data_IF_646564592012
#
_entry.id   IF_646564592012
#
_cell.length_a   1.000
_cell.length_b   1.000
_cell.length_c   1.000
_cell.angle_alpha   90.00
_cell.angle_beta   90.00
_cell.angle_gamma   90.00
#
_symmetry.space_group_name_H-M   'P 1'
#
loop_
_entity.id
_entity.type
_entity.pdbx_description
1 polymer ?
#
# COMPACT_ATOMS: atom_id res chain seq x y z
N UNK A 1 -15.77 10.26 -7.38
CA UNK A 1 -15.49 8.94 -7.34
C UNK A 1 -15.82 7.80 -6.60
N UNK A 2 -16.44 6.66 -6.91
CA UNK A 2 -17.81 5.32 -6.44
C UNK A 2 -16.61 4.57 -5.45
N UNK A 3 -16.27 4.25 -4.13
CA UNK A 3 -15.96 3.84 -3.53
C UNK A 3 -16.61 2.45 -3.62
N UNK A 4 -16.41 1.20 -3.30
CA UNK A 4 -17.15 0.00 -3.28
C UNK A 4 -16.56 -0.29 -1.94
N UNK A 5 -17.84 -1.01 -1.26
CA UNK A 5 -17.70 -1.35 -0.14
C UNK A 5 -18.67 -2.66 0.21
N UNK A 6 -17.62 -3.89 0.31
CA UNK A 6 -18.64 -5.20 0.04
C UNK A 6 -18.36 -6.30 1.15
N UNK A 7 -18.52 -7.13 1.88
CA UNK A 7 -18.50 -8.01 2.70
C UNK A 7 -17.66 -8.98 2.49
N UNK A 8 -16.37 -9.90 3.26
CA UNK A 8 -15.48 -11.08 2.96
C UNK A 8 -16.22 -11.75 1.94
N UNK A 9 -17.42 -11.97 2.16
CA UNK A 9 -18.13 -13.09 1.71
C UNK A 9 -18.72 -12.89 -0.21
N UNK A 10 -18.62 -11.24 -0.21
CA UNK A 10 -19.76 -10.78 -1.42
C UNK A 10 -18.44 -10.14 -1.91
N UNK A 11 -17.08 -10.14 -1.70
CA UNK A 11 -15.55 -9.63 -2.26
C UNK A 11 -15.81 -10.11 -3.38
N UNK A 12 -15.76 -9.99 -4.50
CA UNK A 12 -15.95 -10.01 -5.69
C UNK A 12 -15.05 -8.74 -6.49
N UNK A 13 -13.70 -8.69 -6.78
CA UNK A 13 -12.67 -7.97 -7.15
C UNK A 13 -13.13 -6.90 -8.68
N UNK A 14 -13.26 -5.76 -8.57
CA UNK A 14 -13.49 -4.95 -9.99
C UNK A 14 -12.76 -3.98 -10.29
N UNK A 15 -11.14 -4.34 -11.21
CA UNK A 15 -10.17 -4.03 -11.22
C UNK A 15 -10.49 -2.12 -11.75
N UNK A 16 -9.41 -1.10 -11.82
CA UNK A 16 -9.60 -0.02 -12.31
C UNK A 16 -9.70 -0.10 -13.91
N UNK A 17 -10.53 0.63 -14.91
CA UNK A 17 -10.76 0.78 -16.38
C UNK A 17 -9.29 0.69 -16.92
N UNK A 18 -8.25 1.08 -15.86
CA UNK A 18 -6.47 0.36 -16.66
C UNK A 18 -6.20 -0.49 -16.57
N UNK A 19 -6.26 -1.42 -16.00
CA UNK A 19 -6.50 -2.69 -16.07
C UNK A 19 -6.46 -3.85 -17.04
N UNK A 20 -7.81 -3.18 -17.86
CA UNK A 20 -8.76 -3.72 -18.71
C UNK A 20 -7.94 -4.24 -20.14
N UNK A 21 -6.65 -3.32 -20.29
CA UNK A 21 -5.87 -3.21 -21.67
C UNK A 21 -4.68 -3.13 -21.22
N UNK A 22 -4.20 -3.02 -19.98
CA UNK A 22 -2.70 -3.30 -19.36
C UNK A 22 -1.58 -4.35 -20.47
N UNK A 23 -0.62 -4.36 -20.55
CA UNK A 23 -0.28 -5.57 -20.86
C UNK A 23 0.54 -5.87 -19.86
N UNK A 24 0.95 -5.00 -18.50
CA UNK A 24 1.86 -5.10 -17.12
C UNK A 24 1.34 -4.18 -16.24
N UNK A 25 0.50 -5.42 -15.28
CA UNK A 25 -0.02 -4.73 -14.36
C UNK A 25 0.85 -4.63 -12.33
N UNK A 26 1.06 -3.72 -11.90
CA UNK A 26 1.70 -3.70 -11.08
C UNK A 26 1.04 -3.85 -9.67
N UNK A 27 1.32 -4.85 -8.55
CA UNK A 27 0.45 -5.23 -7.81
C UNK A 27 1.30 -4.30 -6.51
N UNK A 28 0.99 -3.89 -5.85
CA UNK A 28 1.33 -3.04 -4.25
C UNK A 28 0.95 -3.74 -3.37
N UNK A 29 1.23 -4.97 -2.73
CA UNK A 29 0.30 -5.70 -1.30
C UNK A 29 1.05 -4.64 -0.05
N UNK A 30 0.30 -4.98 1.23
CA UNK A 30 1.17 -4.62 2.23
C UNK A 30 1.68 -5.70 2.92
N UNK A 31 3.29 -6.49 3.00
CA UNK A 31 3.73 -7.53 3.29
C UNK A 31 4.95 -7.42 3.73
N UNK A 32 5.13 -5.64 4.09
CA UNK A 32 6.30 -5.83 4.73
C UNK A 32 7.12 -6.10 5.77
N UNK A 33 6.47 -7.41 6.86
CA UNK A 33 6.81 -7.53 7.60
C UNK A 33 6.58 -9.66 7.67
N UNK A 34 7.37 -10.53 8.38
CA UNK A 34 7.30 -12.01 8.19
C UNK A 34 5.59 -12.32 8.87
N UNK A 35 5.06 -11.66 9.50
CA UNK A 35 3.91 -11.75 9.93
C UNK A 35 2.35 -11.79 8.95
N UNK A 36 1.54 -12.54 9.62
CA UNK A 36 0.43 -12.94 8.59
C UNK A 36 -0.57 -11.28 8.92
N UNK A 37 -1.71 -11.52 8.50
CA UNK A 37 -3.08 -10.86 8.36
C UNK A 37 -3.38 -10.86 10.05
N UNK A 38 -3.76 -9.98 10.35
CA UNK A 38 -3.92 -8.40 9.68
C UNK A 38 -2.45 -7.11 9.70
N UNK A 39 -1.67 -7.75 10.37
CA UNK A 39 0.18 -6.83 9.90
C UNK A 39 0.26 -6.70 8.45
N UNK A 40 0.27 -8.28 8.01
CA UNK A 40 0.07 -8.04 6.68
C UNK A 40 -1.19 -7.90 5.70
N UNK A 41 -1.38 -7.80 4.42
CA UNK A 41 -2.36 -8.39 3.79
C UNK A 41 -2.94 -10.12 3.55
N UNK A 42 -3.80 -10.41 3.75
CA UNK A 42 -4.34 -11.67 3.51
C UNK A 42 -3.97 -12.43 2.35
N UNK A 43 -3.74 -13.85 2.21
CA UNK A 43 -3.46 -14.18 0.73
C UNK A 43 -4.75 -14.23 0.02
N UNK A 44 -6.10 -14.55 0.71
CA UNK A 44 -7.48 -14.74 -0.13
C UNK A 44 -7.55 -13.54 -0.82
N UNK A 45 -7.59 -11.96 0.42
CA UNK A 45 -7.71 -10.98 -0.78
C UNK A 45 -6.75 -10.72 -2.30
N UNK A 46 -5.00 -10.95 -1.75
CA UNK A 46 -4.57 -11.06 -2.77
C UNK A 46 -5.07 -11.92 -3.91
N UNK A 47 -5.36 -13.00 -3.92
CA UNK A 47 -5.98 -14.25 -4.70
C UNK A 47 -7.37 -13.65 -5.16
N UNK A 48 -7.75 -12.96 -5.00
CA UNK A 48 -9.37 -12.43 -5.29
C UNK A 48 -8.77 -11.35 -6.21
N UNK A 49 -7.98 -10.49 -5.75
CA UNK A 49 -7.99 -9.30 -6.38
C UNK A 49 -6.99 -9.96 -7.75
N UNK A 50 -5.94 -10.75 -7.45
CA UNK A 50 -5.76 -11.38 -9.28
C UNK A 50 -6.94 -11.88 -9.80
N UNK A 51 -7.44 -12.96 -9.87
CA UNK A 51 -8.61 -13.66 -10.17
C UNK A 51 -9.58 -12.20 -11.05
N UNK A 52 -9.88 -11.35 -9.58
CA UNK A 52 -10.81 -10.37 -10.84
C UNK A 52 -10.12 -9.34 -12.12
N UNK A 53 -8.48 -9.51 -11.69
CA UNK A 53 -7.55 -8.83 -12.55
C UNK A 53 -7.77 -10.01 -14.30
N UNK A 54 -7.38 -11.10 -13.86
CA UNK A 54 -7.56 -12.59 -14.79
C UNK A 54 -9.22 -12.27 -15.65
N UNK A 55 -10.26 -12.07 -14.87
CA UNK A 55 -11.58 -12.18 -15.28
C UNK A 55 -11.58 -11.45 -16.67
N UNK A 56 -11.00 -10.13 -16.68
CA UNK A 56 -10.99 -8.99 -17.33
C UNK A 56 -9.58 -8.97 -18.56
N UNK A 57 -8.72 -9.01 -17.80
CA UNK A 57 -7.48 -9.42 -18.60
C UNK A 57 -6.65 -10.42 -18.20
N UNK A 58 -6.84 -11.90 -18.73
CA UNK A 58 -6.34 -12.96 -18.67
C UNK A 58 -4.98 -12.63 -18.88
N UNK A 59 -4.27 -12.08 -20.22
CA UNK A 59 -2.97 -12.14 -20.68
C UNK A 59 -2.39 -11.32 -19.88
N UNK A 60 -2.46 -10.34 -19.01
CA UNK A 60 -1.94 -9.37 -17.89
C UNK A 60 -0.29 -9.86 -17.19
N UNK A 61 0.97 -9.24 -17.57
CA UNK A 61 1.69 -9.55 -17.14
C UNK A 61 1.42 -8.99 -15.52
N UNK A 62 1.48 -9.86 -14.34
CA UNK A 62 1.13 -9.54 -13.38
C UNK A 62 2.56 -9.28 -12.23
N UNK A 63 2.58 -8.12 -11.54
CA UNK A 63 4.04 -7.77 -11.46
C UNK A 63 3.54 -7.34 -9.53
N UNK A 64 4.07 -8.14 -8.88
CA UNK A 64 4.01 -8.11 -7.29
C UNK A 64 5.63 -7.58 -6.58
N UNK A 65 5.13 -6.06 -6.26
CA UNK A 65 6.11 -5.30 -5.75
C UNK A 65 6.25 -4.96 -4.46
N UNK A 66 6.89 -5.14 -3.63
CA UNK A 66 7.33 -4.94 -2.45
C UNK A 66 8.46 -4.56 -1.79
N UNK A 67 9.04 -3.58 -0.79
CA UNK A 67 10.07 -3.52 -0.04
C UNK A 67 10.06 -3.31 1.21
N UNK A 68 10.33 -4.96 2.22
CA UNK A 68 10.14 -5.37 3.30
C UNK A 68 10.97 -4.13 4.45
N UNK A 69 10.59 -4.46 5.54
CA UNK A 69 10.89 -3.41 7.17
C UNK A 69 11.55 -4.49 7.79
N UNK A 70 12.34 -5.54 7.09
CA UNK A 70 12.27 -6.84 8.25
C UNK A 70 14.12 -6.95 7.68
N UNK A 71 14.52 -7.65 8.49
CA UNK A 71 16.23 -8.66 8.05
C UNK A 71 15.68 -9.30 7.27
N UNK A 72 14.52 -9.91 7.28
CA UNK A 72 14.31 -11.45 6.28
C UNK A 72 14.22 -10.90 4.67
N UNK A 73 14.43 -11.24 4.14
CA UNK A 73 14.44 -11.27 2.27
C UNK A 73 13.01 -11.01 2.37
N UNK A 74 12.54 -10.61 0.62
CA UNK A 74 11.22 -10.07 0.66
C UNK A 74 10.55 -11.55 0.33
N UNK A 75 11.03 -11.87 -0.75
CA UNK A 75 11.06 -14.23 -1.10
C UNK A 75 10.77 -14.33 0.56
N UNK A 76 11.71 -14.93 0.81
CA UNK A 76 11.73 -15.29 2.62
C UNK A 76 10.33 -14.93 3.06
N UNK A 77 10.07 -14.22 3.09
CA UNK A 77 8.64 -13.03 3.93
C UNK A 77 7.10 -13.59 3.07
N UNK A 78 7.41 -13.78 1.78
CA UNK A 78 6.28 -14.61 0.28
C UNK A 78 6.10 -15.77 1.01
N UNK A 79 7.41 -16.40 1.11
CA UNK A 79 7.06 -18.03 1.18
C UNK A 79 6.12 -18.32 2.30
N UNK A 80 7.03 -17.29 4.01
CA UNK A 80 6.69 -17.60 4.87
C UNK A 80 5.05 -17.67 5.22
N UNK A 81 4.54 -16.36 4.26
CA UNK A 81 3.00 -15.82 4.41
C UNK A 81 2.83 -17.14 3.55
N UNK A 82 3.21 -17.88 2.68
CA UNK A 82 2.22 -18.82 1.53
C UNK A 82 1.91 -18.09 0.35
N UNK A 83 2.55 -16.43 0.13
CA UNK A 83 2.38 -15.84 -0.85
C UNK A 83 2.99 -16.73 -1.99
N UNK A 84 4.18 -17.52 -1.82
CA UNK A 84 4.55 -18.20 -3.27
C UNK A 84 3.41 -19.30 -4.06
N UNK A 85 2.18 -18.99 -3.52
CA UNK A 85 0.99 -19.59 -4.43
C UNK A 85 0.83 -18.83 -5.58
N UNK A 86 1.16 -17.08 -4.89
CA UNK A 86 0.34 -16.49 -6.78
C UNK A 86 1.02 -16.84 -7.57
N UNK A 87 2.50 -17.08 -7.53
CA UNK A 87 3.38 -17.69 -8.53
C UNK A 87 2.69 -18.76 -9.51
N UNK A 88 1.89 -19.92 -9.63
CA UNK A 88 1.10 -20.13 -9.70
C UNK A 88 -0.60 -19.90 -10.98
N UNK A 89 -0.93 -18.32 -9.99
CA UNK A 89 -1.56 -17.33 -10.84
C UNK A 89 -0.97 -16.53 -12.41
N UNK A 90 0.76 -17.35 -12.14
CA UNK A 90 1.30 -16.05 -12.83
C UNK A 90 1.66 -14.85 -12.79
N UNK A 91 2.09 -14.67 -10.92
CA UNK A 91 2.27 -13.41 -10.76
C UNK A 91 4.06 -13.27 -10.22
N UNK A 92 4.66 -12.21 -11.17
CA UNK A 92 5.66 -12.42 -10.58
C UNK A 92 6.11 -11.26 -9.51
N UNK A 93 7.49 -11.74 -8.37
CA UNK A 93 7.33 -10.75 -7.48
C UNK A 93 9.03 -10.42 -7.53
N UNK A 94 8.52 -9.35 -6.98
CA UNK A 94 9.97 -8.23 -6.49
C UNK A 94 10.22 -7.35 -5.48
N UNK A 95 11.23 -7.41 -5.26
CA UNK A 95 11.78 -6.52 -4.17
C UNK A 95 12.19 -5.30 -4.47
N UNK A 96 11.13 -4.03 -3.46
CA UNK A 96 11.40 -2.97 -4.39
C UNK A 96 12.90 -2.17 -4.29
N UNK A 97 13.58 -2.68 -3.27
CA UNK A 97 15.15 -2.23 -3.04
C UNK A 97 16.22 -2.98 -4.10
N UNK A 98 15.59 -3.91 -4.48
CA UNK A 98 16.82 -3.95 -5.71
C UNK A 98 16.59 -3.42 -6.92
N UNK A 99 15.47 -3.23 -7.23
CA UNK A 99 15.31 -2.42 -8.61
C UNK A 99 15.66 -1.24 -9.14
N UNK A 100 16.08 -1.15 -9.82
CA UNK A 100 16.29 0.54 -10.70
C UNK A 100 15.55 1.80 -10.17
N UNK A 101 16.43 2.36 -9.94
CA UNK A 101 15.56 3.43 -9.10
C UNK A 101 15.79 5.04 -10.00
N UNK A 102 14.44 5.59 -10.18
CA UNK A 102 14.22 7.06 -10.35
C UNK A 102 13.81 7.82 -9.78
N UNK A 103 14.23 9.53 -10.26
CA UNK A 103 13.28 10.46 -9.29
C UNK A 103 12.13 10.81 -9.56
N UNK A 104 11.08 10.96 -9.01
CA UNK A 104 9.86 11.08 -8.85
C UNK A 104 9.59 12.56 -8.60
N UNK A 105 9.10 13.35 -9.20
CA UNK A 105 8.76 15.15 -8.89
C UNK A 105 7.96 15.16 -7.96
N UNK A 106 7.76 15.61 -7.00
CA UNK A 106 6.36 16.41 -6.09
C UNK A 106 5.42 17.17 -6.80
N UNK A 107 4.17 17.17 -6.97
CA UNK A 107 3.50 17.60 -7.47
C UNK A 107 2.42 18.67 -6.74
N UNK A 108 2.66 18.51 -5.48
CA UNK A 108 1.91 19.20 -4.60
C UNK A 108 2.91 20.70 -4.90
N UNK A 109 2.33 21.92 -4.82
CA UNK A 109 2.62 22.68 -4.81
C UNK A 109 3.67 23.85 -3.66
N UNK A 110 3.28 23.32 -2.77
CA UNK A 110 4.85 23.71 -1.45
C UNK A 110 4.84 21.98 -0.78
N UNK A 111 6.21 21.79 -1.33
CA UNK A 111 6.00 19.85 -0.52
C UNK A 111 6.39 20.19 1.23
N UNK A 112 5.85 19.49 1.71
CA UNK A 112 6.14 19.37 3.42
C UNK A 112 7.97 19.25 3.68
N UNK A 113 8.43 18.11 3.06
CA UNK A 113 9.97 18.27 3.05
C UNK A 113 10.91 17.68 1.66
N UNK A 114 9.60 16.76 0.97
CA UNK A 114 10.38 16.17 -0.03
C UNK A 114 9.92 16.93 -1.72
N UNK A 115 10.95 17.50 -2.35
CA UNK A 115 10.58 17.77 -3.64
C UNK A 115 10.61 17.15 -4.65
N UNK A 116 11.10 15.84 -4.09
CA UNK A 116 11.34 14.55 -4.93
C UNK A 116 11.53 13.52 -4.26
N UNK A 117 10.94 12.32 -4.62
CA UNK A 117 11.36 10.66 -3.98
C UNK A 117 11.96 10.28 -5.09
N UNK A 118 13.04 9.12 -4.69
CA UNK A 118 13.13 8.25 -5.79
C UNK A 118 12.29 6.66 -5.11
N UNK A 119 12.23 6.27 -6.39
CA UNK A 119 11.20 4.96 -6.12
C UNK A 119 11.53 3.96 -7.32
N UNK A 120 11.08 2.53 -7.40
CA UNK A 120 11.51 1.77 -8.65
C UNK A 120 11.28 2.41 -9.92
N UNK A 121 11.90 2.42 -11.22
CA UNK A 121 11.78 2.84 -12.28
C UNK A 121 10.79 2.34 -12.99
N UNK A 122 10.30 1.60 -12.45
CA UNK A 122 9.58 -0.02 -13.24
C UNK A 122 7.90 0.72 -13.15
N UNK A 123 7.75 1.83 -11.74
CA UNK A 123 6.63 2.28 -11.95
C UNK A 123 5.65 3.18 -13.07
N UNK A 124 6.98 3.28 -14.50
CA UNK A 124 6.42 3.79 -15.29
C UNK A 124 6.72 2.90 -16.72
N UNK A 125 7.30 1.61 -16.03
CA UNK A 125 7.35 0.72 -17.03
C UNK A 125 5.77 0.01 -17.56
N UNK A 126 5.05 -0.17 -16.34
CA UNK A 126 3.59 -0.52 -16.22
C UNK A 126 2.58 0.56 -16.38
N UNK A 127 1.46 -0.21 -17.06
CA UNK A 127 0.48 0.21 -17.60
C UNK A 127 -1.27 0.45 -16.97
N UNK A 128 -0.82 -0.38 -15.50
CA UNK A 128 -1.66 -0.03 -14.14
C UNK A 128 -0.69 -0.32 -12.91
N UNK A 129 -1.22 0.31 -12.18
CA UNK A 129 -0.98 -0.38 -10.53
C UNK A 129 -2.01 -0.01 -9.55
N UNK A 130 -1.86 -1.10 -9.00
CA UNK A 130 -2.92 -1.05 -7.87
C UNK A 130 -2.36 -1.71 -6.58
N UNK A 131 -2.63 -0.21 -5.76
CA UNK A 131 -2.24 -0.56 -4.05
C UNK A 131 -3.11 -1.46 -3.27
N UNK A 132 -2.52 -2.55 -2.63
CA UNK A 132 -3.36 -3.42 -1.78
C UNK A 132 -2.92 -2.98 -0.15
N UNK A 133 -3.56 -2.39 0.77
CA UNK A 133 -3.05 -1.73 1.78
C UNK A 133 -4.34 -2.80 2.94
N UNK A 134 -3.66 -3.01 4.35
CA UNK A 134 -4.51 -3.02 5.34
C UNK A 134 -4.63 -2.12 6.07
N UNK A 135 -6.32 -2.03 6.55
CA UNK A 135 -6.35 -1.62 7.70
C UNK A 135 -5.70 -1.30 8.77
N UNK A 136 -4.96 -0.85 9.41
CA UNK A 136 -4.67 -0.36 10.52
C UNK A 136 -4.13 0.73 11.33
N UNK A 137 -4.69 1.00 12.16
CA UNK A 137 -4.70 1.98 13.23
C UNK A 137 -3.36 2.03 14.34
N UNK A 138 -2.95 3.45 14.33
CA UNK A 138 -1.90 3.41 15.28
C UNK A 138 -1.94 4.37 16.04
N UNK A 139 -1.58 5.29 17.03
CA UNK A 139 -1.40 6.38 17.74
C UNK A 139 -0.03 7.22 17.68
N UNK A 140 0.75 7.71 17.05
CA UNK A 140 1.61 8.71 17.20
C UNK A 140 2.04 9.82 18.06
N UNK A 141 2.57 10.13 18.54
CA UNK A 141 2.62 11.79 19.03
C UNK A 141 1.45 11.96 19.49
N UNK A 142 -0.19 11.28 20.31
CA UNK A 142 -0.93 11.67 20.42
C UNK A 142 -2.33 12.25 19.10
N UNK A 143 -1.57 11.62 17.73
CA UNK A 143 -2.42 12.04 16.80
C UNK A 143 -2.82 10.54 16.35
N UNK A 144 -3.76 10.21 15.70
CA UNK A 144 -4.33 8.85 14.77
C UNK A 144 -3.47 9.16 13.77
N UNK A 145 -3.20 7.59 13.08
CA UNK A 145 -2.32 7.52 11.95
C UNK A 145 -3.10 6.28 11.58
N UNK A 146 -3.83 6.42 10.33
CA UNK A 146 -4.29 5.20 9.58
C UNK A 146 -3.20 4.72 8.43
N UNK A 147 -3.16 3.79 8.78
CA UNK A 147 -2.76 2.89 7.49
C UNK A 147 -2.96 2.07 6.48
N UNK A 148 -3.43 2.52 5.23
CA UNK A 148 -4.11 1.80 4.10
C UNK A 148 -3.40 1.77 2.99
N UNK A 149 -4.01 2.05 1.92
CA UNK A 149 -3.31 2.55 0.73
C UNK A 149 -2.27 3.59 0.59
N UNK A 150 -2.84 4.73 0.72
CA UNK A 150 -1.57 5.77 0.17
C UNK A 150 -0.62 5.59 1.16
N UNK A 151 -0.18 5.01 2.72
CA UNK A 151 0.43 5.07 3.32
C UNK A 151 1.24 3.57 2.72
N UNK A 152 0.74 2.66 2.00
CA UNK A 152 1.51 1.33 1.80
C UNK A 152 2.66 1.80 0.76
N UNK A 153 2.30 2.93 0.27
CA UNK A 153 3.79 3.18 -0.99
C UNK A 153 4.73 3.59 -0.51
N UNK A 154 5.22 3.88 1.07
CA UNK A 154 6.08 3.93 1.67
C UNK A 154 6.88 2.21 1.21
N UNK A 155 6.36 1.26 1.07
CA UNK A 155 7.17 -0.05 1.00
C UNK A 155 8.10 0.62 -1.02
N UNK A 156 7.93 1.16 -1.62
CA UNK A 156 8.50 1.70 -2.65
C UNK A 156 9.46 2.18 -2.47
N UNK A 157 9.53 2.96 -1.64
CA UNK A 157 10.86 4.28 -1.42
C UNK A 157 11.90 3.30 -0.51
N UNK A 158 13.07 3.27 -1.63
CA UNK A 158 14.50 2.29 -0.84
C UNK A 158 14.83 2.79 0.02
N UNK A 159 15.15 1.95 1.27
CA UNK A 159 15.76 1.64 2.02
C UNK A 159 17.23 2.72 2.07
N UNK A 160 17.83 2.27 1.67
CA UNK A 160 19.11 2.81 1.40
C UNK A 160 19.32 4.08 1.05
N UNK A 161 18.23 4.98 0.85
CA UNK A 161 18.07 6.44 0.80
C UNK A 161 17.30 7.05 1.79
N UNK A 162 16.32 5.98 2.62
CA UNK A 162 15.59 6.48 3.50
C UNK A 162 15.34 5.93 4.42
N UNK A 163 16.44 5.37 5.36
CA UNK A 163 16.77 4.85 6.62
C UNK A 163 17.36 5.70 7.65
N UNK A 164 17.05 5.58 9.04
CA UNK A 164 17.54 6.16 9.70
C UNK A 164 18.50 5.63 10.57
N UNK A 165 18.29 5.31 11.84
CA UNK A 165 19.68 4.21 12.36
C UNK A 165 19.60 2.76 12.12
N UNK A 166 18.29 2.24 12.00
CA UNK A 166 17.93 0.81 11.15
C UNK A 166 18.48 0.53 10.41
N UNK A 167 19.02 -0.20 9.15
CA UNK A 167 19.45 -0.21 7.71
C UNK A 167 18.31 -1.25 7.48
N UNK A 168 17.28 -1.78 7.97
CA UNK A 168 16.53 -2.17 7.81
C UNK A 168 14.84 -1.63 7.69
N UNK A 169 14.80 -0.42 8.00
CA UNK A 169 14.20 0.53 7.73
C UNK A 169 13.68 2.07 7.12
N UNK A 170 12.79 2.20 6.96
CA UNK A 170 12.47 3.41 6.36
C UNK A 170 12.76 4.94 7.31
N UNK A 171 12.81 4.99 8.11
CA UNK A 171 12.91 5.74 9.49
C UNK A 171 12.98 7.46 9.25
N UNK A 172 13.82 7.52 8.10
CA UNK A 172 13.11 9.15 7.40
C UNK A 172 11.98 9.27 7.08
N UNK A 173 11.15 8.51 6.94
CA UNK A 173 9.54 8.64 6.74
C UNK A 173 9.01 9.08 7.21
N UNK A 174 9.41 8.77 8.65
CA UNK A 174 8.57 9.28 9.55
C UNK A 174 9.03 10.15 10.63
N UNK A 175 9.70 11.12 10.37
CA UNK A 175 10.65 12.55 10.81
C UNK A 175 10.68 13.64 9.78
N UNK A 176 10.00 14.72 10.22
CA UNK A 176 10.01 15.25 11.57
C UNK A 176 7.95 14.83 11.48
N UNK A 177 7.31 14.76 10.69
CA UNK A 177 6.23 14.57 11.06
C UNK A 177 5.80 13.40 9.90
N UNK A 178 5.29 12.29 10.29
CA UNK A 178 4.74 11.39 9.32
C UNK A 178 3.52 11.55 8.26
N UNK A 179 2.99 12.62 8.92
CA UNK A 179 1.02 12.81 8.06
C UNK A 179 1.83 14.00 6.86
N UNK A 180 2.57 14.42 6.77
CA UNK A 180 3.40 15.54 6.29
C UNK A 180 4.16 14.83 5.24
N UNK A 181 4.83 13.69 5.46
CA UNK A 181 5.45 12.76 4.44
C UNK A 181 4.41 11.95 3.93
N UNK A 182 3.64 11.26 4.84
CA UNK A 182 2.37 11.15 3.63
C UNK A 182 1.89 11.35 2.64
N UNK A 183 1.74 12.80 3.00
CA UNK A 183 1.53 13.99 1.68
C UNK A 183 2.44 14.18 0.81
N UNK A 184 2.86 14.22 0.83
CA UNK A 184 4.70 13.88 -0.01
C UNK A 184 4.95 13.17 -0.48
N UNK A 185 4.45 12.19 0.04
CA UNK A 185 4.32 10.55 -1.15
C UNK A 185 3.28 10.25 -2.05
N UNK A 186 1.97 10.58 -1.67
CA UNK A 186 0.89 10.63 -2.51
C UNK A 186 1.06 11.65 -3.17
N UNK A 187 1.27 13.33 -3.48
CA UNK A 187 1.53 13.84 -4.57
C UNK A 187 2.97 13.49 -4.98
N UNK A 188 4.35 12.60 -5.13
CA UNK A 188 4.51 11.99 -6.09
C UNK A 188 4.33 10.91 -6.52
N UNK A 189 3.92 9.66 -6.06
CA UNK A 189 3.52 8.91 -6.14
C UNK A 189 2.02 8.23 -6.40
N UNK A 190 1.39 8.69 -5.73
CA UNK A 190 -0.29 8.42 -5.72
C UNK A 190 -1.01 8.62 -6.91
N UNK A 191 -0.56 9.61 -7.16
CA UNK A 191 -1.05 10.09 -8.74
C UNK A 191 -0.87 9.21 -9.73
N UNK A 192 0.28 8.13 -9.76
CA UNK A 192 0.58 7.21 -10.81
C UNK A 192 -0.62 6.11 -10.76
N UNK A 193 -0.78 5.30 -9.05
CA UNK A 193 -2.07 4.33 -9.25
C UNK A 193 -3.21 4.61 -9.93
N UNK A 194 -3.34 3.90 -10.31
CA UNK A 194 -4.58 3.80 -10.95
C UNK A 194 -5.98 3.14 -10.13
N UNK A 195 -5.39 2.79 -8.95
CA UNK A 195 -6.60 1.78 -8.10
C UNK A 195 -6.13 1.53 -6.29
N UNK A 196 -7.13 1.43 -5.44
CA UNK A 196 -6.71 0.71 -4.56
C UNK A 196 -7.74 -0.31 -3.61
N UNK A 197 -7.16 -1.34 -2.73
CA UNK A 197 -7.77 -1.88 -2.33
C UNK A 197 -7.19 -2.27 -0.75
N UNK A 198 -8.19 -1.87 0.05
CA UNK A 198 -8.41 -2.16 1.33
C UNK A 198 -8.78 -3.47 2.18
N UNK A 199 -8.03 -4.17 2.21
CA UNK A 199 -8.25 -5.58 3.45
C UNK A 199 -8.31 -4.99 4.62
N UNK A 200 -9.95 -4.24 5.38
CA UNK A 200 -10.07 -4.56 6.18
C UNK A 200 -11.13 -5.59 7.01
N UNK A 201 -10.75 -6.88 6.64
CA UNK A 201 -11.10 -8.10 6.91
C UNK A 201 -11.17 -8.12 8.32
N UNK A 202 -9.98 -7.82 8.96
CA UNK A 202 -9.78 -7.32 10.42
C UNK A 202 -9.05 -5.72 10.62
N UNK A 203 -9.64 -5.30 11.59
CA UNK A 203 -8.45 -3.84 11.67
C UNK A 203 -7.46 -4.08 12.64
N UNK A 204 -6.38 -4.19 12.17
CA UNK A 204 -4.99 -4.47 13.53
C UNK A 204 -4.94 -2.58 14.48
N UNK A 205 -4.65 -2.91 15.49
CA UNK A 205 -4.38 -1.42 16.85
C UNK A 205 -2.99 -1.97 16.95
N UNK A 206 -2.10 -1.50 16.36
CA UNK A 206 -0.50 -1.24 16.82
C UNK A 206 -0.35 -0.36 17.97
N UNK A 207 0.67 -1.15 18.65
CA UNK A 207 0.92 0.11 19.80
C UNK A 207 1.78 0.59 19.07
N UNK A 208 1.92 1.51 19.85
CA UNK A 208 2.84 3.09 19.30
C UNK A 208 4.14 2.38 19.39
N UNK A 209 4.99 3.08 17.98
CA UNK A 209 6.22 2.79 17.54
C UNK A 209 7.02 1.73 17.03
N UNK A 210 5.56 0.29 17.64
CA UNK A 210 6.00 -1.02 17.35
C UNK A 210 4.89 -1.52 15.99
N UNK A 211 5.05 -1.59 15.07
CA UNK A 211 3.64 -1.03 13.99
C UNK A 211 3.41 -2.71 13.66
N UNK A 212 3.81 -4.05 14.04
CA UNK A 212 3.53 -5.39 14.27
C UNK A 212 3.36 -6.05 15.35
N UNK A 213 3.13 -5.22 16.73
CA UNK A 213 2.64 -5.56 17.79
C UNK A 213 1.13 -5.03 17.72
N UNK A 214 0.20 -5.83 18.36
CA UNK A 214 -0.86 -4.99 18.79
C UNK A 214 -1.85 -6.09 19.04
N UNK A 215 -2.84 -5.87 18.17
CA UNK A 215 -4.43 -6.41 18.49
C UNK A 215 -5.43 -6.51 16.83
N UNK A 216 -5.73 -7.47 16.68
CA UNK A 216 -7.09 -8.02 15.91
C UNK A 216 -8.29 -7.75 16.22
N UNK A 217 -8.97 -6.55 15.47
CA UNK A 217 -10.38 -6.64 15.82
C UNK A 217 -10.77 -7.14 14.24
N UNK A 218 -12.05 -7.81 14.38
CA UNK A 218 -12.74 -8.37 12.98
C UNK A 218 -13.74 -7.03 12.99
N UNK A 219 -13.68 -7.00 11.20
CA UNK A 219 -14.19 -5.45 10.95
C UNK A 219 -15.05 -6.39 9.23
N UNK A 220 -14.94 -7.30 8.49
CA UNK A 220 -15.52 -8.06 7.96
C UNK A 220 -15.47 -7.51 6.77
N UNK A 221 -14.63 -6.23 5.81
CA UNK A 221 -14.47 -5.44 5.13
C UNK A 221 -14.06 -5.42 3.85
N UNK A 222 -14.10 -5.35 2.63
CA UNK A 222 -13.41 -4.83 1.71
C UNK A 222 -13.42 -3.58 1.05
N UNK A 223 -12.51 -2.99 1.05
CA UNK A 223 -13.11 -1.34 -0.12
C UNK A 223 -12.03 -0.94 -0.99
N UNK A 224 -12.81 -0.61 -1.75
CA UNK A 224 -11.63 -0.52 -3.29
C UNK A 224 -12.49 0.54 -4.16
N UNK A 225 -11.41 0.90 -4.90
CA UNK A 225 -12.17 1.74 -5.89
C UNK A 225 -10.94 2.06 -6.88
N UNK A 226 -10.32 3.51 -7.65
CA UNK A 226 -10.02 3.95 -8.38
C UNK A 226 -9.40 5.33 -8.13
N UNK A 227 -9.13 5.80 -6.75
CA UNK A 227 -8.62 6.69 -5.75
C UNK A 227 -8.40 6.20 -4.62
N UNK A 228 -6.87 5.96 -4.84
CA UNK A 228 -6.54 5.54 -3.31
C UNK A 228 -7.11 6.48 -1.87
N UNK A 229 -6.67 7.89 -2.21
CA UNK A 229 -7.42 8.95 -0.99
C UNK A 229 -8.99 8.31 -1.12
N UNK A 230 -9.77 8.39 -1.82
CA UNK A 230 -11.24 8.40 -1.64
C UNK A 230 -11.52 6.95 -0.82
N UNK A 231 -10.96 5.81 -1.10
CA UNK A 231 -10.47 4.45 -0.84
C UNK A 231 -10.11 4.27 0.58
N UNK A 232 -8.93 5.42 1.11
CA UNK A 232 -8.51 5.41 2.73
C UNK A 232 -9.35 5.76 3.32
N UNK A 233 -10.28 7.16 2.94
CA UNK A 233 -10.78 8.21 3.33
C UNK A 233 -12.41 6.94 3.67
N UNK A 234 -12.89 6.26 3.19
CA UNK A 234 -13.81 5.19 3.64
C UNK A 234 -13.78 4.59 4.22
N UNK A 235 -12.65 3.78 4.23
CA UNK A 235 -12.29 2.54 5.19
C UNK A 235 -11.87 3.47 6.63
N UNK A 236 -11.45 4.57 6.67
CA UNK A 236 -11.28 5.47 7.96
C UNK A 236 -12.40 5.84 8.59
N UNK A 237 -12.96 6.62 7.78
CA UNK A 237 -14.96 6.67 8.23
C UNK A 237 -15.27 5.76 8.80
N UNK A 238 -15.44 4.49 8.64
CA UNK A 238 -16.32 3.07 8.19
C UNK A 238 -15.31 2.53 9.87
N UNK A 239 -14.08 2.52 10.12
CA UNK A 239 -13.44 2.33 10.95
C UNK A 239 -13.79 3.04 12.76
N UNK A 240 -14.49 4.30 12.59
CA UNK A 240 -14.87 5.49 13.26
C UNK A 240 -13.87 5.61 14.06
N UNK A 241 -12.34 6.00 13.84
CA UNK A 241 -11.28 5.98 14.65
C UNK A 241 -10.85 7.79 14.16
N UNK A 242 -11.29 8.52 14.12
CA UNK A 242 -11.54 9.81 13.59
C UNK A 242 -10.44 10.08 12.34
N UNK A 243 -10.43 11.29 11.83
CA UNK A 243 -9.75 11.69 10.91
C UNK A 243 -8.05 12.06 10.96
N UNK A 244 -7.28 11.04 10.05
CA UNK A 244 -5.80 11.38 9.65
C UNK A 244 -5.46 12.69 9.40
N UNK A 245 -4.26 13.44 10.10
CA UNK A 245 -3.91 14.20 9.63
C UNK A 245 -3.29 14.78 8.06
N UNK A 246 -3.07 13.92 7.48
CA UNK A 246 -2.86 13.65 6.14
C UNK A 246 -3.44 13.80 5.28
N UNK A 247 -4.78 13.76 5.85
CA UNK A 247 -5.62 13.74 4.23
C UNK A 247 -6.23 15.70 3.82
N UNK A 248 -5.85 16.54 5.32
CA UNK A 248 -5.82 17.63 5.39
C UNK A 248 -4.91 18.02 4.56
N UNK A 249 -3.36 18.13 4.76
CA UNK A 249 -2.30 18.05 4.47
C UNK A 249 -2.27 17.72 2.67
N UNK A 250 -2.85 16.59 2.31
CA UNK A 250 -2.83 16.01 1.16
C UNK A 250 -3.51 17.67 0.26
N UNK A 251 -4.55 17.71 0.77
CA UNK A 251 -5.64 18.85 0.18
C UNK A 251 -5.10 20.21 0.11
N UNK A 252 -4.52 20.41 1.12
CA UNK A 252 -3.67 21.40 1.24
C UNK A 252 -3.41 22.00 0.34
N UNK A 253 -2.00 21.17 0.02
CA UNK A 253 -0.68 20.92 -0.48
C UNK A 253 -0.73 20.79 -2.31
N UNK A 254 -2.20 20.92 -2.59
CA UNK A 254 -2.28 20.54 -3.86
C UNK A 254 -2.63 21.77 -4.86
#
# INVERSE_FOLDING_TARGET
>A
MKVNVQTVSEFVYVPPPAAVSAARILLKPNWGYPKPHPITVSLDILIRVVEGIRAVNPGAELLLVEGVCDKMPADQIAEKLGMASLRELGVRFFDADTLPLKEYPNQAKTPYRFGSLFAPALLEEVDCRISIGCLKRTILKERVLMSACVKNLFGLLPREKYRARSPHSRGQLHRPDVHSIIADVYHTLGALFDGGVVDATQKFISKDWEPDVGRAVDFGRIFFGNDLLEVDRAACRAAGEGTPDYFERIETAR
#
